data_IF_420685939680
#
_entry.id   IF_420685939680
#
_cell.length_a   1.000
_cell.length_b   1.000
_cell.length_c   1.000
_cell.angle_alpha   90.00
_cell.angle_beta   90.00
_cell.angle_gamma   90.00
#
_symmetry.space_group_name_H-M   'P 1'
#
loop_
_entity.id
_entity.type
_entity.pdbx_description
1 polymer ?
#
# COMPACT_ATOMS: atom_id res chain seq x y z
N UNK A 1 -27.50 -11.94 -24.39
CA UNK A 1 -26.23 -11.08 -24.46
C UNK A 1 -25.91 -9.74 -23.88
N UNK A 2 -26.85 -9.34 -23.01
CA UNK A 2 -25.72 -8.05 -21.77
C UNK A 2 -25.69 -8.98 -20.81
N UNK A 3 -25.99 -9.82 -20.28
CA UNK A 3 -25.93 -10.51 -19.18
C UNK A 3 -24.19 -11.15 -19.07
N UNK A 4 -23.95 -11.68 -20.53
CA UNK A 4 -23.02 -12.90 -20.80
C UNK A 4 -21.64 -11.92 -20.87
N UNK A 5 -21.48 -10.30 -21.23
CA UNK A 5 -20.71 -9.32 -21.12
C UNK A 5 -20.41 -8.89 -20.39
N UNK A 6 -21.66 -9.22 -19.19
CA UNK A 6 -21.39 -8.70 -18.09
C UNK A 6 -20.03 -9.41 -17.05
N UNK A 7 -20.72 -10.68 -17.34
CA UNK A 7 -20.50 -12.13 -16.45
C UNK A 7 -18.76 -12.34 -17.28
N UNK A 8 -18.66 -12.06 -18.21
CA UNK A 8 -16.93 -11.60 -18.62
C UNK A 8 -15.87 -10.66 -17.80
N UNK A 9 -16.62 -9.04 -17.85
CA UNK A 9 -15.98 -8.35 -17.24
C UNK A 9 -16.25 -8.56 -15.63
N UNK A 10 -16.94 -8.99 -15.38
CA UNK A 10 -16.79 -9.19 -13.81
C UNK A 10 -15.81 -10.45 -13.02
N UNK A 11 -15.56 -11.60 -14.47
CA UNK A 11 -14.48 -12.33 -14.14
C UNK A 11 -13.29 -11.76 -13.98
N UNK A 12 -13.52 -10.83 -15.06
CA UNK A 12 -11.75 -10.31 -15.21
C UNK A 12 -11.53 -9.37 -14.06
N UNK A 13 -12.56 -8.68 -13.55
CA UNK A 13 -12.42 -7.92 -12.27
C UNK A 13 -11.85 -8.81 -11.29
N UNK A 14 -12.37 -9.86 -10.87
CA UNK A 14 -12.80 -10.81 -9.81
C UNK A 14 -10.98 -11.48 -9.63
N UNK A 15 -10.66 -12.11 -11.24
CA UNK A 15 -9.42 -12.72 -11.36
C UNK A 15 -8.53 -11.66 -11.40
N UNK A 16 -8.30 -10.56 -11.65
CA UNK A 16 -6.85 -9.85 -11.77
C UNK A 16 -7.16 -8.77 -10.97
N UNK A 17 -8.09 -7.87 -10.94
CA UNK A 17 -7.85 -6.72 -10.45
C UNK A 17 -8.17 -6.71 -8.70
N UNK A 18 -9.17 -7.47 -8.06
CA UNK A 18 -9.06 -7.77 -6.59
C UNK A 18 -8.26 -8.19 -6.23
N UNK A 19 -7.43 -9.15 -6.35
CA UNK A 19 -6.09 -10.26 -6.08
C UNK A 19 -4.56 -8.70 -6.12
N UNK A 20 -4.91 -7.93 -7.09
CA UNK A 20 -3.74 -7.00 -7.74
C UNK A 20 -3.92 -5.94 -6.39
N UNK A 21 -5.22 -5.45 -6.27
CA UNK A 21 -5.87 -3.91 -5.66
C UNK A 21 -5.42 -4.72 -3.84
N UNK A 22 -6.22 -5.57 -3.79
CA UNK A 22 -6.01 -6.28 -2.74
C UNK A 22 -4.55 -6.23 -1.73
N UNK A 23 -3.96 -7.07 -2.68
CA UNK A 23 -2.65 -7.33 -2.04
C UNK A 23 -1.48 -6.20 -1.96
N UNK A 24 -1.30 -5.18 -3.17
CA UNK A 24 -1.02 -4.38 -3.13
C UNK A 24 -1.36 -3.18 -2.11
N UNK A 25 -2.70 -2.83 -1.80
CA UNK A 25 -3.15 -2.06 -0.98
C UNK A 25 -3.07 -2.59 0.38
N UNK A 26 -2.91 -3.70 0.65
CA UNK A 26 -2.52 -4.07 2.00
C UNK A 26 -0.96 -3.86 2.29
N UNK A 27 -0.64 -4.37 1.71
CA UNK A 27 1.32 -4.32 1.64
C UNK A 27 1.52 -2.91 1.53
N UNK A 28 1.06 -1.94 0.98
CA UNK A 28 1.12 -0.69 1.11
C UNK A 28 0.68 -0.22 2.65
N UNK A 29 -0.46 -0.74 2.95
CA UNK A 29 -0.98 0.02 4.51
C UNK A 29 0.19 -0.79 5.67
N UNK A 30 0.60 -2.07 5.44
CA UNK A 30 1.93 -2.40 6.26
C UNK A 30 3.26 -2.17 6.37
N UNK A 31 3.47 -1.91 4.86
CA UNK A 31 4.37 -0.84 4.58
C UNK A 31 4.93 0.31 5.06
N UNK A 32 4.02 1.32 4.91
CA UNK A 32 3.88 2.52 5.54
C UNK A 32 4.10 2.69 6.78
N UNK A 33 3.70 1.71 7.66
CA UNK A 33 3.85 1.95 9.53
C UNK A 33 5.23 1.36 9.27
N UNK A 34 5.89 0.40 8.80
CA UNK A 34 6.88 -0.61 9.38
C UNK A 34 7.94 0.71 8.84
N UNK A 35 7.67 1.38 7.72
CA UNK A 35 9.03 2.39 7.59
C UNK A 35 9.09 2.72 8.75
N UNK A 36 8.18 3.56 8.68
CA UNK A 36 7.97 4.48 10.18
C UNK A 36 8.91 4.05 11.30
N UNK A 37 8.34 2.74 11.92
CA UNK A 37 9.00 2.53 12.89
C UNK A 37 10.77 2.07 12.39
N UNK A 38 11.18 1.61 11.62
CA UNK A 38 12.32 1.47 11.39
C UNK A 38 13.05 2.80 11.16
N UNK A 39 12.67 3.65 10.93
CA UNK A 39 13.38 4.54 11.00
C UNK A 39 13.43 5.55 12.49
N UNK A 40 12.31 5.22 13.06
CA UNK A 40 12.97 5.73 14.36
C UNK A 40 13.74 4.76 15.03
N UNK A 41 13.35 3.44 15.34
CA UNK A 41 14.40 2.37 15.48
C UNK A 41 15.96 3.07 14.81
N UNK A 42 16.36 3.58 13.54
CA UNK A 42 17.69 3.63 12.96
C UNK A 42 17.59 5.04 13.70
N UNK A 43 17.14 5.83 14.01
CA UNK A 43 17.65 6.81 14.35
C UNK A 43 17.96 6.96 15.66
N UNK A 44 17.21 6.26 16.95
CA UNK A 44 17.73 5.84 18.24
C UNK A 44 19.14 5.03 18.24
N UNK A 45 19.34 4.43 17.36
CA UNK A 45 20.48 3.27 17.47
C UNK A 45 21.77 4.76 16.69
N UNK A 46 21.65 5.05 15.96
CA UNK A 46 22.16 6.15 15.32
C UNK A 46 22.36 7.32 16.86
N UNK A 47 21.89 7.47 17.26
CA UNK A 47 22.16 8.77 18.83
C UNK A 47 22.83 7.83 19.77
N UNK A 48 22.90 6.38 19.66
CA UNK A 48 23.55 5.66 20.43
C UNK A 48 25.12 5.14 20.19
N UNK A 49 25.00 5.28 18.74
CA UNK A 49 26.40 5.32 18.08
C UNK A 49 26.98 4.46 18.20
N UNK A 50 25.26 2.79 17.79
CA UNK A 50 25.63 1.92 17.63
C UNK A 50 25.72 1.51 16.13
N UNK A 51 26.16 1.28 15.32
CA UNK A 51 26.44 0.94 13.85
C UNK A 51 25.77 -0.06 13.35
N UNK A 52 24.71 -0.08 13.27
CA UNK A 52 23.84 -1.15 12.60
C UNK A 52 24.09 -1.41 11.10
N UNK A 53 25.06 -1.50 10.60
CA UNK A 53 26.11 -1.82 9.16
C UNK A 53 24.64 -2.44 8.57
N UNK A 54 23.80 -2.98 8.58
CA UNK A 54 22.52 -3.68 7.64
C UNK A 54 21.25 -2.42 7.33
N UNK A 55 21.50 -1.35 8.67
CA UNK A 55 20.39 -0.34 8.38
C UNK A 55 20.92 0.85 7.77
N UNK A 56 21.65 1.32 8.16
CA UNK A 56 22.86 2.72 7.49
C UNK A 56 23.41 2.31 5.67
N UNK A 57 23.03 0.92 5.13
CA UNK A 57 23.29 1.06 3.52
C UNK A 57 22.17 2.24 2.93
N UNK A 58 21.31 2.62 2.75
CA UNK A 58 20.47 3.54 2.24
C UNK A 58 20.29 4.71 2.79
N UNK A 59 21.50 5.27 3.52
CA UNK A 59 21.58 6.76 3.86
C UNK A 59 21.53 7.53 2.97
N UNK A 60 20.57 8.42 2.54
CA UNK A 60 20.45 9.32 1.46
C UNK A 60 22.19 10.52 2.07
N UNK A 61 22.91 10.35 3.05
CA UNK A 61 24.18 11.08 2.75
C UNK A 61 23.31 12.53 3.94
N UNK A 62 22.37 12.54 3.38
CA UNK A 62 21.95 14.02 3.95
C UNK A 62 21.87 14.50 5.87
N UNK A 63 22.42 13.35 6.23
CA UNK A 63 22.25 13.61 8.22
C UNK A 63 21.26 13.06 8.57
N UNK A 64 21.11 12.44 10.12
CA UNK A 64 20.11 11.60 10.34
C UNK A 64 19.12 12.29 10.67
N UNK A 65 18.46 13.71 11.00
CA UNK A 65 16.95 14.01 11.09
C UNK A 65 16.53 14.01 9.82
N UNK A 66 17.32 14.77 8.67
CA UNK A 66 16.49 14.76 7.01
C UNK A 66 16.59 13.02 6.79
N UNK A 67 16.96 12.14 6.91
CA UNK A 67 16.72 10.89 6.39
C UNK A 67 15.23 10.20 7.08
N UNK A 68 15.08 11.00 8.53
CA UNK A 68 13.95 10.00 9.62
C UNK A 68 12.78 11.02 9.13
N UNK A 69 12.64 12.43 8.54
CA UNK A 69 12.20 13.28 7.94
C UNK A 69 11.16 13.17 6.45
N UNK A 70 12.32 12.45 6.03
CA UNK A 70 12.08 11.64 4.37
C UNK A 70 11.31 10.43 4.62
N UNK A 71 11.81 9.42 5.45
CA UNK A 71 11.48 8.42 5.52
C UNK A 71 9.70 8.48 6.12
N UNK A 72 9.52 9.36 7.22
CA UNK A 72 8.30 9.55 7.98
C UNK A 72 7.05 9.90 6.42
N UNK A 73 7.44 10.62 5.56
CA UNK A 73 7.13 11.65 4.66
C UNK A 73 6.26 10.08 3.72
N UNK A 74 7.43 9.66 3.53
CA UNK A 74 7.35 8.43 2.60
C UNK A 74 6.49 7.72 2.92
N UNK A 75 6.44 6.58 4.11
CA UNK A 75 5.91 6.04 5.28
C UNK A 75 4.30 6.56 5.37
N UNK A 76 4.15 7.60 5.11
CA UNK A 76 2.93 8.64 5.61
C UNK A 76 2.51 7.87 3.90
N UNK A 77 2.46 8.60 2.76
CA UNK A 77 2.47 8.25 1.38
C UNK A 77 1.95 7.25 1.24
N UNK A 78 2.52 6.12 1.13
CA UNK A 78 2.49 4.99 0.97
C UNK A 78 1.23 4.51 2.07
N UNK A 79 1.20 4.57 3.14
CA UNK A 79 -0.17 4.19 3.91
C UNK A 79 -1.76 5.09 2.94
N UNK A 80 -1.46 5.96 3.04
CA UNK A 80 -2.13 7.36 2.25
C UNK A 80 -2.22 6.05 0.99
N UNK A 81 -1.78 5.84 0.01
CA UNK A 81 -1.97 5.30 -1.40
C UNK A 81 -2.63 4.04 -1.51
N UNK A 82 -2.21 2.92 -0.18
CA UNK A 82 -2.80 1.84 0.29
C UNK A 82 -4.03 1.58 0.68
N UNK A 83 -4.86 2.69 1.54
CA UNK A 83 -6.07 3.22 1.99
C UNK A 83 -6.81 3.94 0.69
N UNK A 84 -6.03 4.75 -0.42
CA UNK A 84 -7.00 4.64 -1.42
C UNK A 84 -7.02 3.71 -2.26
N UNK A 85 -5.73 2.92 -2.30
CA UNK A 85 -6.18 1.77 -3.45
C UNK A 85 -7.77 0.41 -2.67
N UNK A 86 -7.54 0.09 -1.49
CA UNK A 86 -8.54 -0.31 -0.91
C UNK A 86 -10.21 0.06 -0.99
N UNK A 87 -9.99 1.27 -0.91
CA UNK A 87 -10.94 2.22 -1.51
C UNK A 87 -11.55 1.78 -2.79
N UNK A 88 -11.17 1.90 -3.84
CA UNK A 88 -11.16 1.74 -5.02
C UNK A 88 -12.08 0.81 -5.34
N UNK A 89 -11.25 -0.75 -4.56
CA UNK A 89 -11.21 -2.12 -4.67
C UNK A 89 -12.66 -2.16 -4.37
N UNK A 90 -13.29 -1.80 -3.14
CA UNK A 90 -14.43 -1.47 -2.22
C UNK A 90 -15.18 -1.02 -3.05
N UNK A 91 -15.59 0.19 -3.66
CA UNK A 91 -16.12 1.01 -5.09
C UNK A 91 -16.46 -0.15 -6.07
N UNK A 92 -15.47 -0.35 -6.72
CA UNK A 92 -15.54 -1.70 -8.00
C UNK A 92 -16.38 -2.44 -7.62
N UNK A 93 -16.02 -3.45 -5.63
CA UNK A 93 -17.17 -4.41 -5.92
C UNK A 93 -18.49 -3.98 -5.42
N UNK A 94 -18.54 -2.83 -5.07
CA UNK A 94 -19.69 -2.75 -4.85
C UNK A 94 -20.72 -2.01 -6.09
N UNK A 95 -19.59 -1.52 -7.13
CA UNK A 95 -20.58 -1.54 -8.39
C UNK A 95 -20.69 -2.55 -9.23
N UNK A 96 -19.77 -3.34 -8.97
CA UNK A 96 -20.37 -5.31 -9.68
C UNK A 96 -21.27 -5.79 -9.07
N UNK A 97 -21.64 -5.47 -7.68
CA UNK A 97 -22.90 -6.21 -7.33
C UNK A 97 -24.09 -5.32 -7.43
N UNK A 98 -23.89 -3.99 -7.43
CA UNK A 98 -25.14 -3.22 -7.89
C UNK A 98 -25.59 -3.64 -9.76
N UNK A 99 -24.58 -3.75 -10.04
CA UNK A 99 -24.83 -3.84 -11.85
C UNK A 99 -24.98 -5.53 -12.13
N UNK A 100 -25.16 -6.45 -11.12
CA UNK A 100 -25.41 -7.68 -11.21
C UNK A 100 -26.82 -7.77 -11.43
N UNK A 101 -27.16 -8.53 -13.12
CA UNK A 101 -28.50 -8.38 -13.82
C UNK A 101 -29.55 -9.50 -12.91
N UNK A 102 -30.33 -9.02 -12.87
CA UNK A 102 -31.07 -10.18 -12.21
C UNK A 102 -31.39 -11.41 -13.13
N UNK A 103 -30.84 -12.23 -12.92
CA UNK A 103 -31.51 -13.25 -13.30
C UNK A 103 -33.18 -13.55 -13.16
N UNK A 104 -33.91 -12.83 -14.72
CA UNK A 104 -35.05 -13.65 -15.00
C UNK A 104 -34.80 -15.00 -15.02
#
# INVERSE_FOLDING_TARGET
MKSLKWYTIAACIWIFIFPITGITGWAFMVSGPLVIVASIVKFVFQLFSIDLYWLTKPSLGLGVLPDLIISLIVGLLLTIIGIWLWRITKRLYQWLVLRKPENC
#
